data_IF_708182905602
#
_entry.id   IF_708182905602
#
_cell.length_a   1.000
_cell.length_b   1.000
_cell.length_c   1.000
_cell.angle_alpha   90.00
_cell.angle_beta   90.00
_cell.angle_gamma   90.00
#
_symmetry.space_group_name_H-M   'P 1'
#
loop_
_entity.id
_entity.type
_entity.pdbx_description
1 polymer ?
#
# COMPACT_ATOMS: atom_id res chain seq x y z
N UNK A 1 9.79 -17.19 11.50
CA UNK A 1 9.19 -16.13 11.18
C UNK A 1 10.72 -14.96 10.92
N UNK A 2 10.31 -14.35 9.89
CA UNK A 2 11.64 -13.41 9.70
C UNK A 2 11.76 -12.36 10.37
N UNK A 3 13.17 -11.75 11.08
CA UNK A 3 13.21 -10.80 11.87
C UNK A 3 12.48 -9.69 11.20
N UNK A 4 11.42 -8.87 11.91
CA UNK A 4 11.13 -7.58 11.28
C UNK A 4 12.01 -6.54 11.43
N UNK A 5 12.61 -5.94 10.30
CA UNK A 5 13.39 -4.73 10.23
C UNK A 5 13.18 -3.89 10.34
N UNK A 6 13.35 -3.14 11.71
CA UNK A 6 12.94 -1.94 11.64
C UNK A 6 13.57 -0.92 11.16
N UNK A 7 15.38 -1.26 10.89
CA UNK A 7 15.56 -0.29 10.39
C UNK A 7 15.18 0.15 8.92
N UNK A 8 14.75 -0.77 8.31
CA UNK A 8 14.09 -0.61 6.66
C UNK A 8 12.49 0.13 6.58
N UNK A 9 11.89 -0.12 8.08
CA UNK A 9 10.89 0.60 8.31
C UNK A 9 10.88 1.92 8.57
N UNK A 10 12.09 2.33 9.27
CA UNK A 10 12.10 3.73 9.39
C UNK A 10 12.31 4.18 8.38
N UNK A 11 13.21 3.85 7.51
CA UNK A 11 13.49 4.43 6.22
C UNK A 11 12.00 4.98 5.34
N UNK A 12 11.66 3.62 5.48
CA UNK A 12 10.26 3.49 4.37
C UNK A 12 9.63 4.48 4.73
N UNK A 13 9.44 4.32 6.02
CA UNK A 13 8.35 6.24 6.56
C UNK A 13 8.92 7.29 6.30
N UNK A 14 10.07 7.51 5.74
CA UNK A 14 10.28 8.52 5.21
C UNK A 14 10.20 9.05 3.67
N UNK A 15 9.65 7.85 2.98
CA UNK A 15 9.35 8.05 2.13
C UNK A 15 7.54 8.27 1.68
N UNK A 16 7.17 8.96 0.47
CA UNK A 16 6.22 9.50 -0.08
C UNK A 16 5.36 7.88 -0.56
N UNK A 17 4.00 7.41 -0.75
CA UNK A 17 3.51 6.21 -1.52
C UNK A 17 3.60 6.69 -3.35
N UNK A 18 3.78 7.50 -3.54
CA UNK A 18 4.48 8.43 -4.97
C UNK A 18 5.77 8.21 -4.96
N UNK A 19 6.83 8.57 -3.75
CA UNK A 19 8.27 8.38 -4.60
C UNK A 19 8.17 6.13 -4.43
N UNK A 20 7.70 5.73 -3.40
CA UNK A 20 7.98 4.20 -3.97
C UNK A 20 7.38 3.83 -5.19
N UNK A 21 6.22 4.15 -5.17
CA UNK A 21 5.44 3.91 -6.64
C UNK A 21 6.37 4.50 -7.89
N UNK A 22 6.68 5.10 -7.96
CA UNK A 22 7.68 5.71 -9.22
C UNK A 22 9.34 4.81 -9.33
N UNK A 23 9.29 4.29 -8.04
CA UNK A 23 10.58 3.59 -7.62
C UNK A 23 10.17 2.01 -8.36
N UNK A 24 9.10 1.69 -8.06
CA UNK A 24 8.64 0.54 -8.34
C UNK A 24 8.25 -0.26 -9.87
N UNK A 25 7.55 1.35 -10.62
CA UNK A 25 7.56 1.41 -12.08
C UNK A 25 9.13 1.57 -12.70
N UNK A 26 9.91 2.19 -12.06
CA UNK A 26 11.83 2.40 -12.70
C UNK A 26 12.00 0.82 -12.67
N UNK A 27 11.99 0.13 -11.32
CA UNK A 27 12.13 -1.05 -11.18
C UNK A 27 11.56 -2.46 -12.12
N UNK A 28 10.64 -2.32 -13.07
CA UNK A 28 9.80 -2.91 -13.71
C UNK A 28 8.51 -3.42 -13.21
N UNK A 29 8.19 -3.18 -12.18
CA UNK A 29 6.79 -3.30 -11.98
C UNK A 29 5.78 -2.18 -12.43
N UNK A 30 5.33 -2.11 -13.68
CA UNK A 30 4.50 -1.28 -14.31
C UNK A 30 3.43 -0.85 -13.57
N UNK A 31 2.62 -1.46 -12.61
CA UNK A 31 1.33 -0.85 -11.59
C UNK A 31 1.97 -0.07 -10.61
N UNK A 32 3.40 0.27 -10.65
CA UNK A 32 3.64 0.87 -9.11
C UNK A 32 3.52 0.16 -7.58
N UNK A 33 3.08 -0.90 -7.71
CA UNK A 33 2.53 -1.49 -6.29
C UNK A 33 1.06 -1.07 -5.97
N UNK A 34 0.66 0.15 -6.78
CA UNK A 34 -0.72 0.67 -5.94
C UNK A 34 -2.02 -0.62 -5.70
N UNK A 35 -2.36 0.07 -4.70
CA UNK A 35 -4.06 -0.62 -4.18
C UNK A 35 -4.79 0.38 -4.18
N UNK A 36 -5.31 -0.17 -5.61
CA UNK A 36 -6.37 1.27 -6.25
C UNK A 36 -7.73 1.19 -5.13
N UNK A 37 -8.45 2.01 -5.24
CA UNK A 37 -9.98 2.37 -4.29
C UNK A 37 -9.58 2.47 -2.71
N UNK A 38 -8.58 2.70 -1.86
CA UNK A 38 -8.33 2.98 -0.70
C UNK A 38 -7.72 4.49 -0.72
N UNK A 39 -8.58 4.60 0.59
CA UNK A 39 -8.42 6.12 1.13
C UNK A 39 -8.25 6.16 2.20
N UNK A 40 -7.60 7.37 2.60
CA UNK A 40 -6.96 7.73 3.90
C UNK A 40 -8.19 8.52 4.82
N UNK A 41 -8.44 7.57 5.78
CA UNK A 41 -9.90 7.93 6.59
C UNK A 41 -9.67 8.50 8.17
N UNK A 42 -7.98 8.11 8.91
CA UNK A 42 -7.82 8.36 10.27
C UNK A 42 -6.47 8.73 10.51
N UNK A 43 -6.31 9.93 9.57
CA UNK A 43 -5.28 10.62 9.31
C UNK A 43 -5.26 11.76 10.43
N UNK A 44 -4.14 11.97 11.30
CA UNK A 44 -4.01 12.55 12.47
C UNK A 44 -3.65 14.10 11.79
N UNK A 45 -2.75 14.06 10.60
CA UNK A 45 -2.22 15.06 9.54
C UNK A 45 -1.56 14.77 8.36
N UNK A 46 -1.44 15.56 7.50
CA UNK A 46 -0.97 15.29 6.49
C UNK A 46 0.22 14.51 6.06
N UNK A 47 1.07 14.37 7.12
CA UNK A 47 2.73 13.80 7.01
C UNK A 47 2.55 12.45 7.84
N UNK A 48 1.33 12.12 8.27
CA UNK A 48 1.11 10.73 8.71
C UNK A 48 1.31 9.67 7.55
N UNK A 49 2.30 8.60 7.92
CA UNK A 49 2.74 7.45 7.37
C UNK A 49 2.16 6.28 8.10
N UNK A 50 1.57 5.32 7.63
CA UNK A 50 1.68 3.87 8.31
C UNK A 50 2.51 3.04 7.26
N UNK A 51 3.65 2.16 7.70
CA UNK A 51 4.55 1.47 6.95
C UNK A 51 4.77 0.46 7.65
N UNK A 52 4.75 -0.94 7.09
CA UNK A 52 5.85 -2.34 7.98
C UNK A 52 5.06 -3.55 6.33
N UNK A 53 5.51 -4.85 7.20
CA UNK A 53 4.71 -5.78 6.81
C UNK A 53 3.73 -6.11 6.76
N UNK A 54 3.05 -6.87 5.76
CA UNK A 54 1.40 -6.62 5.62
C UNK A 54 1.13 -8.13 6.48
N UNK A 55 0.36 -7.78 7.56
CA UNK A 55 -0.65 -8.98 7.90
C UNK A 55 -2.07 -9.12 7.13
N UNK A 56 -2.06 -10.13 6.57
CA UNK A 56 -3.00 -9.89 5.52
C UNK A 56 -4.45 -10.71 6.43
N UNK A 57 -5.46 -10.60 5.93
CA UNK A 57 -6.88 -10.83 6.42
C UNK A 57 -7.93 -10.93 5.53
N UNK A 58 -8.66 -12.48 5.22
CA UNK A 58 -9.52 -12.53 4.37
C UNK A 58 -10.79 -13.02 5.19
N UNK A 59 -11.60 -11.98 4.76
CA UNK A 59 -13.30 -11.62 5.32
C UNK A 59 -14.01 -12.53 4.71
N UNK A 60 -15.26 -13.39 5.15
CA UNK A 60 -16.08 -14.49 3.92
C UNK A 60 -17.11 -13.72 4.48
N UNK A 61 -18.46 -13.91 3.61
CA UNK A 61 -19.66 -13.68 3.81
C UNK A 61 -20.45 -14.83 5.41
N UNK A 62 -21.10 -13.79 6.20
CA UNK A 62 -21.53 -14.67 7.62
C UNK A 62 -22.83 -16.25 7.10
N UNK A 63 -22.81 -16.28 5.74
CA UNK A 63 -23.77 -17.10 5.19
C UNK A 63 -22.50 -18.51 4.97
N UNK A 64 -21.31 -18.04 5.12
CA UNK A 64 -20.25 -18.76 4.86
C UNK A 64 -19.78 -19.92 5.62
N UNK A 65 -19.96 -21.15 5.93
CA UNK A 65 -19.92 -21.87 6.62
C UNK A 65 -18.73 -23.30 6.57
N UNK A 66 -18.24 -22.65 5.43
CA UNK A 66 -16.93 -23.96 4.69
C UNK A 66 -15.52 -23.37 5.03
N UNK A 67 -16.01 -21.87 5.11
CA UNK A 67 -14.63 -21.69 5.13
C UNK A 67 -14.24 -21.83 6.52
N UNK A 68 -12.99 -21.93 6.86
CA UNK A 68 -11.75 -22.42 8.02
C UNK A 68 -12.02 -20.76 9.25
N UNK A 69 -11.95 -21.20 10.04
CA UNK A 69 -11.97 -20.15 11.19
C UNK A 69 -11.09 -20.36 11.95
N UNK A 70 -9.90 -19.08 12.26
CA UNK A 70 -8.85 -19.08 12.81
C UNK A 70 -9.13 -19.34 14.45
N UNK A 71 -7.94 -19.88 14.97
CA UNK A 71 -8.39 -20.17 16.21
C UNK A 71 -7.84 -19.09 17.41
N UNK A 72 -7.60 -18.14 16.69
CA UNK A 72 -7.62 -16.18 17.74
C UNK A 72 -7.83 -15.47 16.47
N UNK A 73 -8.38 -14.26 17.15
CA UNK A 73 -8.51 -13.24 16.90
C UNK A 73 -7.81 -12.30 15.94
N UNK A 74 -8.00 -12.09 14.59
CA UNK A 74 -7.27 -11.75 13.77
C UNK A 74 -6.50 -10.09 14.48
N UNK A 75 -7.09 -9.16 15.32
CA UNK A 75 -6.12 -8.20 16.00
C UNK A 75 -5.48 -8.63 16.56
N UNK A 76 -5.56 -9.97 17.93
CA UNK A 76 -4.48 -10.27 18.75
C UNK A 76 -3.55 -11.03 18.00
N UNK A 77 -3.91 -11.73 16.92
CA UNK A 77 -2.83 -12.67 15.93
C UNK A 77 -1.73 -11.50 15.54
N UNK A 78 -1.97 -10.01 15.18
CA UNK A 78 -1.45 -9.19 13.81
C UNK A 78 0.13 -9.15 14.83
N UNK A 79 0.78 -9.51 14.20
CA UNK A 79 2.44 -9.27 15.52
C UNK A 79 2.74 -7.53 15.32
N UNK A 80 3.67 -7.58 16.35
CA UNK A 80 3.67 -5.91 16.46
C UNK A 80 4.57 -5.38 15.18
N UNK A 81 4.84 -4.22 15.02
CA UNK A 81 5.11 -3.57 13.79
C UNK A 81 4.79 -3.83 12.13
N UNK A 82 3.29 -4.89 12.06
CA UNK A 82 3.01 -5.44 11.08
C UNK A 82 1.74 -4.21 10.48
N UNK A 83 0.95 -4.11 9.37
CA UNK A 83 0.27 -3.59 8.98
C UNK A 83 -0.86 -4.08 8.48
N UNK A 84 -2.03 -4.28 9.06
CA UNK A 84 -3.28 -4.78 8.69
C UNK A 84 -3.96 -4.67 7.70
N UNK A 85 -3.79 -5.61 6.73
CA UNK A 85 -4.86 -5.32 5.44
C UNK A 85 -6.07 -6.47 5.29
N UNK A 86 -7.06 -6.25 5.28
CA UNK A 86 -8.50 -6.70 5.42
C UNK A 86 -9.26 -6.78 4.45
N UNK A 87 -9.39 -8.10 3.53
CA UNK A 87 -10.04 -7.65 2.11
C UNK A 87 -11.54 -8.26 2.88
N UNK A 88 -12.51 -7.19 2.46
CA UNK A 88 -13.88 -7.70 2.61
C UNK A 88 -14.30 -8.77 1.87
N UNK A 89 -15.43 -8.89 1.35
CA UNK A 89 -16.31 -10.28 0.65
C UNK A 89 -16.28 -9.17 -0.52
N UNK A 90 -16.13 -9.51 -1.68
CA UNK A 90 -16.89 -9.43 -2.99
C UNK A 90 -18.33 -8.95 -3.20
N UNK A 91 -18.50 -7.64 -3.12
CA UNK A 91 -20.33 -7.82 -3.62
C UNK A 91 -20.47 -6.79 -1.77
N UNK A 92 -20.06 -6.62 -1.20
CA UNK A 92 -20.53 -6.15 -0.08
C UNK A 92 -19.83 -3.90 -0.48
N UNK A 93 -20.66 -3.59 -0.58
CA UNK A 93 -20.96 -2.25 -1.31
C UNK A 93 -21.76 -1.67 0.43
N UNK A 94 -20.44 -0.89 1.10
CA UNK A 94 -20.90 -0.10 1.89
C UNK A 94 -21.47 1.14 1.35
N UNK A 95 -22.38 1.63 0.77
CA UNK A 95 -22.75 2.97 0.41
C UNK A 95 -23.05 4.01 1.71
N UNK A 96 -22.63 5.23 1.50
CA UNK A 96 -22.59 6.03 2.90
C UNK A 96 -23.92 6.34 2.77
N UNK A 97 -25.13 5.79 1.96
CA UNK A 97 -26.41 6.33 1.51
C UNK A 97 -27.48 4.72 2.28
N UNK A 98 -26.54 4.18 2.16
CA UNK A 98 -27.21 2.85 2.73
C UNK A 98 -26.62 1.91 4.51
N UNK A 99 -26.79 2.52 5.23
CA UNK A 99 -26.02 1.53 6.47
C UNK A 99 -27.17 -0.04 5.98
N UNK A 100 -26.88 -0.71 5.23
CA UNK A 100 -27.17 -1.71 5.77
C UNK A 100 -26.25 -2.47 7.11
N UNK A 101 -26.61 -2.87 8.31
CA UNK A 101 -25.72 -3.73 9.01
C UNK A 101 -24.72 -4.70 8.90
N UNK A 102 -23.45 -4.15 9.08
CA UNK A 102 -22.30 -4.94 9.09
C UNK A 102 -22.40 -6.05 9.72
N UNK A 103 -22.91 -7.09 8.65
CA UNK A 103 -23.09 -8.11 9.15
C UNK A 103 -21.55 -8.79 9.32
N UNK A 104 -21.31 -8.86 10.65
CA UNK A 104 -19.86 -8.62 11.11
C UNK A 104 -19.31 -10.15 10.35
N UNK A 105 -18.38 -10.00 9.37
CA UNK A 105 -18.04 -11.44 8.15
C UNK A 105 -16.76 -11.33 9.05
N UNK A 106 -17.32 -12.84 9.26
CA UNK A 106 -16.55 -13.41 9.70
C UNK A 106 -14.44 -13.84 8.89
N UNK A 107 -13.59 -13.60 10.00
CA UNK A 107 -12.07 -13.94 9.30
C UNK A 107 -12.20 -15.58 9.01
N UNK A 108 -11.84 -15.65 7.56
CA UNK A 108 -11.80 -16.94 7.31
C UNK A 108 -10.30 -17.43 7.41
N UNK A 109 -9.52 -16.35 6.65
CA UNK A 109 -7.79 -16.88 6.75
C UNK A 109 -7.08 -15.91 7.65
N UNK A 110 -5.85 -15.84 7.74
CA UNK A 110 -5.20 -14.90 8.08
C UNK A 110 -3.73 -15.50 7.51
N UNK A 111 -3.14 -14.37 6.95
CA UNK A 111 -1.79 -14.46 6.31
C UNK A 111 -2.10 -15.38 5.30
N UNK A 112 -2.75 -15.43 4.64
CA UNK A 112 -2.96 -15.56 2.89
C UNK A 112 -2.83 -15.15 1.68
N UNK A 113 -1.95 -14.84 0.72
CA UNK A 113 -1.88 -14.38 0.05
C UNK A 113 -3.42 -13.44 -0.19
N UNK A 114 -3.76 -11.73 -0.66
CA UNK A 114 -4.82 -11.40 -1.36
C UNK A 114 -4.55 -10.25 -2.49
N UNK A 115 -5.79 -11.09 -3.27
CA UNK A 115 -5.72 -10.18 -4.88
C UNK A 115 -6.90 -9.24 -4.73
N UNK A 116 -6.75 -8.51 -5.04
CA UNK A 116 -7.20 -6.97 -5.07
C UNK A 116 -7.18 -6.93 -5.91
N UNK A 117 -8.59 -6.59 -6.54
CA UNK A 117 -9.04 -6.46 -8.08
C UNK A 117 -9.39 -4.93 -7.77
N UNK A 118 -9.14 -3.99 -9.22
CA UNK A 118 -9.85 -2.62 -9.02
C UNK A 118 -11.29 -2.87 -9.51
N UNK A 119 -12.29 -1.50 -8.88
CA UNK A 119 -13.59 -1.55 -8.94
C UNK A 119 -14.07 -0.89 -10.04
N UNK A 120 -15.20 -0.89 -10.32
CA UNK A 120 -15.14 0.35 -11.77
C UNK A 120 -15.48 1.67 -10.71
N UNK A 121 -15.08 2.89 -11.09
CA UNK A 121 -14.34 3.18 -12.18
C UNK A 121 -12.75 3.43 -12.30
N UNK A 122 -12.14 2.51 -11.45
CA UNK A 122 -10.65 2.52 -11.21
C UNK A 122 -10.29 1.31 -12.33
N UNK A 123 -11.09 0.19 -12.70
CA UNK A 123 -11.31 -0.86 -13.00
C UNK A 123 -11.48 0.15 -15.38
N UNK A 124 -11.57 1.34 -15.61
CA UNK A 124 -11.45 1.52 -16.84
C UNK A 124 -11.12 3.05 -16.94
N UNK A 125 -9.63 2.78 -18.32
CA UNK A 125 -9.15 1.41 -18.39
C UNK A 125 -8.87 0.46 -17.36
N UNK A 126 -8.71 -0.92 -18.10
CA UNK A 126 -8.35 -1.85 -17.23
C UNK A 126 -7.01 -1.78 -16.30
N UNK A 127 -6.83 -1.60 -15.10
CA UNK A 127 -5.83 -1.18 -14.05
C UNK A 127 -5.70 -2.46 -13.79
N UNK A 128 -4.58 -2.96 -14.06
CA UNK A 128 -3.81 -4.45 -13.10
C UNK A 128 -4.57 -5.06 -11.57
N UNK A 129 -4.87 -6.24 -11.59
CA UNK A 129 -4.97 -6.39 -10.07
C UNK A 129 -3.62 -6.69 -9.13
N UNK A 130 -3.99 -6.30 -8.19
CA UNK A 130 -2.41 -6.71 -7.48
C UNK A 130 -2.58 -7.99 -6.59
N UNK A 131 -1.48 -8.56 -6.36
CA UNK A 131 -1.65 -9.54 -5.35
C UNK A 131 -0.40 -9.28 -3.83
N UNK A 132 -0.96 -9.02 -2.92
CA UNK A 132 -0.40 -9.09 -1.52
C UNK A 132 0.12 -10.27 -0.77
N UNK A 133 0.98 -10.48 -0.62
CA UNK A 133 1.49 -11.59 0.02
C UNK A 133 1.90 -11.04 1.42
N UNK A 134 1.85 -12.16 2.65
CA UNK A 134 2.39 -12.13 3.72
C UNK A 134 3.59 -11.72 4.14
N UNK A 135 3.94 -10.86 4.69
CA UNK A 135 5.11 -10.12 4.72
C UNK A 135 6.06 -9.10 3.46
N UNK A 136 4.91 -8.79 2.35
CA UNK A 136 5.11 -7.67 1.58
C UNK A 136 4.87 -6.53 2.72
N UNK A 137 6.20 -5.80 1.66
CA UNK A 137 5.82 -4.43 2.67
C UNK A 137 4.60 -3.52 1.83
N UNK A 138 3.84 -2.70 2.80
CA UNK A 138 2.61 -2.02 2.61
C UNK A 138 3.51 -0.75 3.06
N UNK A 139 3.12 0.47 2.38
CA UNK A 139 3.19 1.64 2.87
C UNK A 139 1.89 2.60 2.40
N UNK A 140 1.14 3.65 3.35
CA UNK A 140 0.46 3.95 3.40
C UNK A 140 0.44 5.66 3.49
N UNK A 141 0.10 6.52 2.89
CA UNK A 141 -0.25 8.33 3.38
C UNK A 141 -1.50 8.78 2.22
N UNK A 142 -1.68 9.94 2.81
CA UNK A 142 -2.29 10.84 2.26
C UNK A 142 -2.48 10.61 0.69
N UNK A 143 -1.76 10.20 -0.25
CA UNK A 143 -2.11 9.85 -1.66
C UNK A 143 -2.57 8.35 -1.58
N UNK A 144 -2.22 7.52 -0.82
CA UNK A 144 -3.01 6.17 -1.29
C UNK A 144 -1.50 5.41 -0.55
N UNK A 145 -1.93 4.35 -0.69
CA UNK A 145 -1.81 2.98 -0.50
C UNK A 145 -0.79 2.11 -1.74
N UNK A 146 0.63 1.55 -1.50
CA UNK A 146 1.16 0.89 -2.00
C UNK A 146 2.32 0.14 -1.61
N UNK A 147 1.81 -1.04 -2.25
CA UNK A 147 2.77 -2.84 -1.83
C UNK A 147 4.16 -3.11 -2.63
N UNK A 148 5.36 -3.96 -1.86
CA UNK A 148 6.35 -3.81 -2.25
C UNK A 148 6.50 -5.14 -1.91
N UNK A 149 7.45 -6.03 -2.98
CA UNK A 149 7.48 -6.97 -3.09
C UNK A 149 8.35 -7.57 -1.41
N UNK A 150 8.25 -8.77 -0.80
CA UNK A 150 9.34 -8.49 0.48
C UNK A 150 10.76 -8.52 -0.04
N UNK A 151 10.81 -9.51 -1.25
CA UNK A 151 12.57 -9.98 -1.67
C UNK A 151 12.94 -8.34 -2.58
N UNK A 152 12.23 -7.47 -2.72
CA UNK A 152 12.83 -6.04 -3.62
C UNK A 152 12.63 -5.05 -2.54
N UNK A 153 12.30 -5.25 -1.12
CA UNK A 153 12.01 -3.52 -0.76
C UNK A 153 13.20 -2.86 -0.32
N UNK A 154 14.80 -3.50 -0.26
CA UNK A 154 15.54 -2.53 0.04
C UNK A 154 16.11 -2.00 -1.46
N UNK A 155 16.08 -3.05 -2.40
CA UNK A 155 16.46 -1.95 -4.12
C UNK A 155 14.90 -0.60 -4.22
N UNK A 156 14.01 -1.04 -3.77
CA UNK A 156 12.67 0.03 -4.06
C UNK A 156 13.25 1.29 -3.45
N UNK A 157 13.79 1.05 -1.98
CA UNK A 157 13.86 1.99 -0.77
C UNK A 157 14.78 2.71 -1.55
N UNK A 158 15.96 1.98 -1.84
CA UNK A 158 17.31 2.71 -2.01
C UNK A 158 17.07 3.80 -3.15
N UNK A 159 16.09 3.13 -4.29
CA UNK A 159 15.78 3.78 -5.23
C UNK A 159 14.93 4.86 -5.24
N UNK A 160 14.06 4.55 -4.11
CA UNK A 160 13.28 5.75 -4.32
C UNK A 160 13.82 7.26 -3.39
N UNK A 161 14.84 6.62 -2.05
CA UNK A 161 15.63 7.72 -1.39
C UNK A 161 16.24 8.18 -2.86
N UNK A 162 17.03 7.63 -3.84
CA UNK A 162 17.93 8.38 -4.57
C UNK A 162 17.12 9.53 -5.80
N UNK A 163 15.99 8.71 -5.83
CA UNK A 163 14.89 9.90 -6.38
C UNK A 163 14.28 10.68 -5.77
N UNK A 164 13.97 10.62 -4.63
CA UNK A 164 13.53 11.95 -4.06
C UNK A 164 14.04 13.08 -3.81
N UNK A 165 15.98 12.81 -3.73
CA UNK A 165 17.05 13.99 -3.89
C UNK A 165 17.05 14.21 -5.01
N UNK A 166 16.53 13.78 -6.06
CA UNK A 166 16.65 14.68 -7.42
C UNK A 166 15.88 15.10 -7.18
N UNK A 167 14.06 14.77 -6.88
CA UNK A 167 12.89 15.67 -7.11
C UNK A 167 13.19 16.92 -6.08
N UNK A 168 13.40 16.74 -4.86
CA UNK A 168 13.35 17.93 -3.81
C UNK A 168 14.71 18.94 -5.01
N UNK A 169 15.67 18.90 -5.61
CA UNK A 169 16.27 19.68 -6.19
C UNK A 169 15.81 20.12 -7.18
N UNK A 170 14.93 19.14 -7.88
CA UNK A 170 13.95 19.97 -9.23
C UNK A 170 13.18 21.28 -8.63
N UNK A 171 12.53 20.86 -7.28
CA UNK A 171 11.41 21.50 -6.26
C UNK A 171 12.35 22.67 -6.31
N UNK A 172 13.46 22.72 -5.58
CA UNK A 172 14.31 23.91 -5.36
C UNK A 172 14.66 24.81 -6.65
N UNK A 173 14.88 24.45 -7.46
CA UNK A 173 15.19 24.90 -8.68
C UNK A 173 13.60 25.38 -9.52
N UNK A 174 12.52 25.21 -9.19
CA UNK A 174 11.53 26.00 -9.49
C UNK A 174 10.96 26.63 -8.50
N UNK A 175 11.13 26.24 -6.96
CA UNK A 175 10.44 27.64 -6.09
C UNK A 175 12.25 28.83 -6.56
N UNK A 176 12.75 28.80 -6.95
CA UNK A 176 13.37 30.07 -7.62
C UNK A 176 13.14 30.56 -8.71
N UNK A 177 11.99 30.45 -9.53
CA UNK A 177 11.51 30.29 -10.56
C UNK A 177 12.29 29.70 -12.18
N UNK A 178 12.66 28.90 -11.72
CA UNK A 178 13.84 27.79 -12.99
C UNK A 178 12.38 27.08 -13.95
N UNK A 179 12.81 26.77 -15.34
CA UNK A 179 12.06 26.13 -16.30
C UNK A 179 11.59 24.20 -15.24
N UNK A 180 10.42 23.81 -15.57
CA UNK A 180 10.43 22.37 -15.41
C UNK A 180 11.11 21.74 -16.04
N UNK A 181 11.31 21.71 -17.46
CA UNK A 181 12.03 20.90 -18.49
C UNK A 181 13.55 20.59 -18.18
N UNK A 182 13.90 22.00 -17.89
CA UNK A 182 15.61 22.28 -17.87
C UNK A 182 15.63 21.70 -16.21
N UNK A 183 15.26 21.58 -15.38
CA UNK A 183 15.42 21.27 -14.00
C UNK A 183 15.22 19.57 -14.12
N UNK A 184 14.12 19.06 -14.43
CA UNK A 184 13.85 17.66 -15.17
C UNK A 184 15.28 17.05 -15.86
N UNK A 185 15.78 17.83 -16.66
CA UNK A 185 16.70 17.36 -17.60
C UNK A 185 18.66 17.22 -17.00
N UNK A 186 17.96 18.34 -15.85
CA UNK A 186 19.37 18.31 -15.05
C UNK A 186 19.43 17.44 -13.96
N UNK A 187 18.41 17.04 -13.27
CA UNK A 187 18.70 16.20 -11.79
C UNK A 187 17.72 15.09 -12.20
N UNK A 188 16.67 14.73 -12.70
CA UNK A 188 16.37 13.26 -13.09
C UNK A 188 16.86 12.49 -14.91
N UNK A 189 17.38 13.18 -15.34
CA UNK A 189 17.92 12.77 -16.56
C UNK A 189 19.66 12.08 -16.76
N UNK A 190 20.18 11.31 -15.17
CA UNK A 190 21.25 11.25 -14.91
C UNK A 190 21.15 9.75 -14.37
#
# INVERSE_FOLDING_TARGET
MSKVDHALITRLKRLSACQVSDALVKSGIAHGGLITDMNAYSLRDEGMRIAGPAFTVKMVHASDTTSPKPSQHFVDACPANHVLLIQAPVGLRTTPLHPRPIHLHPPSTLSEPLTIHPLPPASEPPFPSITVSPGDYLLCDVDGCVAIPAGRVEEVVDLAEKMGLADEKVREDLEKGGGVAESMARWRGK
#
